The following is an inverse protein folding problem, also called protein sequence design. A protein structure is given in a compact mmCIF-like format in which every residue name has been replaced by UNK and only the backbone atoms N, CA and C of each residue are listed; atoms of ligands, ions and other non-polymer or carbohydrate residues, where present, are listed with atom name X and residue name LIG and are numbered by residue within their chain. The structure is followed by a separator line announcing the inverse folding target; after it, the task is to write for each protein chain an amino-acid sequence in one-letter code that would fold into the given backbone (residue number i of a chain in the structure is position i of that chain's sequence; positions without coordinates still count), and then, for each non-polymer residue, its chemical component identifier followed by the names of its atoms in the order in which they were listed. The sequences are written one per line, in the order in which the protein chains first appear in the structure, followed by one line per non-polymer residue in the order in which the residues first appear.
data_IF_892568416711
#
_entry.id   IF_892568416711
#
_cell.length_a   1.000
_cell.length_b   1.000
_cell.length_c   1.000
_cell.angle_alpha   90.00
_cell.angle_beta   90.00
_cell.angle_gamma   90.00
#
_symmetry.space_group_name_H-M   'P 1'
#
loop_
_entity.id
_entity.type
_entity.pdbx_description
1 polymer ?
#
# COMPACT_ATOMS: atom_id res chain seq x y z
N UNK A 1 25.33 7.48 13.60
CA UNK A 1 24.82 8.34 12.14
C UNK A 1 23.58 7.18 11.99
N UNK A 2 22.48 7.89 11.29
CA UNK A 2 21.67 7.00 11.39
C UNK A 2 21.72 6.25 9.74
N UNK A 3 21.31 4.76 9.99
CA UNK A 3 21.33 4.28 8.42
C UNK A 3 20.22 4.28 8.02
N UNK A 4 20.57 4.96 6.35
CA UNK A 4 20.02 4.65 5.53
C UNK A 4 20.11 3.89 4.21
N UNK A 5 18.60 3.22 3.79
CA UNK A 5 18.52 2.33 2.92
C UNK A 5 17.84 3.71 1.55
N UNK A 6 18.61 3.67 0.80
CA UNK A 6 17.30 4.39 -0.93
C UNK A 6 17.76 6.33 -0.54
N UNK A 7 18.56 6.86 0.41
CA UNK A 7 18.11 8.41 1.23
C UNK A 7 17.03 8.30 2.42
N UNK A 8 16.53 7.38 3.11
CA UNK A 8 15.31 7.36 3.61
C UNK A 8 16.03 6.44 5.24
N UNK A 9 15.50 7.21 6.44
CA UNK A 9 16.33 5.93 7.50
C UNK A 9 15.21 5.01 7.65
N UNK A 10 15.85 4.04 7.70
CA UNK A 10 15.64 2.37 8.08
C UNK A 10 14.04 2.86 8.73
N UNK A 11 13.34 2.14 9.23
CA UNK A 11 12.25 1.68 9.87
C UNK A 11 12.09 0.55 10.60
N UNK A 12 12.85 -0.41 10.24
CA UNK A 12 13.12 -1.83 10.83
C UNK A 12 14.38 -1.78 10.84
N UNK A 13 14.74 -3.20 11.78
CA UNK A 13 16.34 -4.11 11.29
C UNK A 13 16.77 -4.63 9.91
N UNK A 14 18.36 -3.60 10.56
CA UNK A 14 19.25 -4.43 8.86
C UNK A 14 19.60 -5.88 8.87
N UNK A 15 18.99 -6.70 7.75
CA UNK A 15 19.38 -7.79 7.52
C UNK A 15 21.12 -8.09 8.00
N UNK A 16 21.97 -9.36 8.45
CA UNK A 16 22.56 -9.90 8.46
C UNK A 16 23.61 -9.50 7.17
N UNK A 17 23.07 -9.32 5.98
CA UNK A 17 24.10 -9.06 4.57
C UNK A 17 24.36 -7.19 4.92
N UNK A 18 22.93 -6.98 4.98
CA UNK A 18 22.91 -5.06 5.07
C UNK A 18 24.16 -4.76 6.14
N UNK A 19 23.95 -5.14 7.19
CA UNK A 19 24.89 -4.93 8.16
C UNK A 19 26.52 -4.87 7.99
N UNK A 20 26.79 -5.96 7.29
CA UNK A 20 28.09 -6.61 6.97
C UNK A 20 28.21 -5.48 6.11
N UNK A 21 27.54 -5.29 4.75
CA UNK A 21 28.03 -4.12 3.70
C UNK A 21 28.06 -2.78 4.11
N UNK A 22 27.68 -2.09 5.21
CA UNK A 22 28.08 -0.96 5.89
C UNK A 22 29.07 -1.25 6.58
N UNK A 23 29.58 -2.14 7.75
CA UNK A 23 30.93 -2.10 7.94
C UNK A 23 31.92 -2.07 6.99
N UNK A 24 31.66 -3.04 5.67
CA UNK A 24 32.61 -3.20 4.80
C UNK A 24 32.93 -2.07 4.47
N UNK A 25 32.04 -1.32 3.58
CA UNK A 25 32.12 0.21 2.97
C UNK A 25 32.57 1.71 4.22
N UNK A 26 32.37 0.68 4.67
CA UNK A 26 32.77 2.33 6.10
C UNK A 26 31.47 3.30 5.63
N UNK A 27 30.42 3.34 5.04
CA UNK A 27 28.88 4.05 4.83
C UNK A 27 28.03 3.61 5.10
N UNK A 28 27.09 4.49 5.94
CA UNK A 28 25.88 4.13 6.50
C UNK A 28 24.75 4.02 5.59
N UNK A 29 25.32 4.36 4.82
CA UNK A 29 24.15 4.56 3.38
C UNK A 29 24.35 3.30 2.67
N UNK A 30 22.93 2.74 2.76
CA UNK A 30 23.02 1.45 1.52
C UNK A 30 22.02 2.33 0.16
N UNK A 31 22.55 2.47 -0.98
CA UNK A 31 22.17 2.57 -2.10
C UNK A 31 21.64 1.22 -3.43
N UNK A 32 20.58 1.30 -3.64
CA UNK A 32 20.21 0.26 -4.79
C UNK A 32 20.12 -1.40 -4.26
N UNK A 33 19.95 -1.23 -2.96
CA UNK A 33 19.72 -2.20 -2.03
C UNK A 33 18.45 -3.22 -3.54
N UNK A 34 18.83 -4.17 -3.61
CA UNK A 34 18.19 -5.61 -4.78
C UNK A 34 16.83 -5.95 -4.21
N UNK A 35 15.72 -5.83 -4.31
CA UNK A 35 14.59 -6.22 -3.77
C UNK A 35 13.92 -7.13 -3.99
N UNK A 36 13.83 -8.31 -3.28
CA UNK A 36 13.58 -9.53 -3.60
C UNK A 36 12.05 -9.61 -3.38
N UNK A 37 11.73 -10.12 -4.89
CA UNK A 37 10.31 -9.74 -5.27
C UNK A 37 9.35 -11.25 -4.02
N UNK A 38 9.83 -12.22 -4.76
CA UNK A 38 9.34 -13.57 -3.83
C UNK A 38 9.87 -13.60 -1.91
N UNK A 39 9.81 -12.87 -1.58
CA UNK A 39 10.17 -12.03 -0.32
C UNK A 39 8.58 -11.48 -0.18
N UNK A 40 8.76 -10.64 -0.82
CA UNK A 40 7.22 -9.44 -0.99
C UNK A 40 6.06 -10.27 -1.56
N UNK A 41 6.37 -11.26 -2.19
CA UNK A 41 4.98 -12.15 -2.74
C UNK A 41 4.67 -13.10 -1.21
N UNK A 42 5.96 -13.67 -0.52
CA UNK A 42 5.40 -14.85 0.29
C UNK A 42 5.02 -14.17 1.71
N UNK A 43 5.78 -13.22 2.17
CA UNK A 43 5.02 -12.17 3.21
C UNK A 43 4.13 -11.32 2.94
N UNK A 44 3.40 -11.10 1.78
CA UNK A 44 1.57 -10.56 1.59
C UNK A 44 1.29 -12.57 1.77
N UNK A 45 1.23 -13.43 1.51
CA UNK A 45 0.73 -14.38 1.62
C UNK A 45 0.39 -15.29 3.20
N UNK A 46 1.77 -14.99 3.78
CA UNK A 46 1.87 -14.91 5.70
C UNK A 46 1.03 -14.03 6.40
N UNK A 47 1.16 -12.88 5.37
CA UNK A 47 -0.04 -11.98 6.56
C UNK A 47 -1.14 -12.19 6.24
N UNK A 48 -1.87 -12.84 4.64
CA UNK A 48 -3.19 -13.25 4.71
C UNK A 48 -3.40 -14.02 5.59
N UNK A 49 -2.83 -15.27 5.96
CA UNK A 49 -3.29 -16.48 6.94
C UNK A 49 -2.60 -15.73 8.29
N UNK A 50 -2.06 -14.60 9.00
CA UNK A 50 -2.24 -14.19 9.99
C UNK A 50 -3.32 -13.31 10.31
N UNK A 51 -4.19 -12.73 9.07
CA UNK A 51 -5.29 -11.93 8.88
C UNK A 51 -6.92 -13.07 9.53
N UNK A 52 -6.53 -14.30 8.66
CA UNK A 52 -7.27 -15.32 8.69
C UNK A 52 -7.26 -16.12 10.08
N UNK A 53 -6.37 -16.55 10.55
CA UNK A 53 -6.31 -16.70 12.12
C UNK A 53 -6.72 -15.77 12.90
N UNK A 54 -6.33 -14.63 12.67
CA UNK A 54 -7.05 -13.48 13.46
C UNK A 54 -8.31 -13.36 13.38
N UNK A 55 -8.98 -14.29 12.91
CA UNK A 55 -10.68 -14.05 12.80
C UNK A 55 -10.65 -12.45 12.31
N UNK A 56 -10.63 -12.19 11.30
CA UNK A 56 -10.44 -10.97 10.35
C UNK A 56 -11.11 -11.67 9.65
N UNK A 57 -12.52 -11.06 9.11
CA UNK A 57 -13.74 -10.85 8.43
C UNK A 57 -12.68 -10.94 6.84
N UNK A 58 -12.68 -12.25 5.67
CA UNK A 58 -12.64 -12.31 4.83
C UNK A 58 -12.82 -10.79 3.84
N UNK A 59 -14.02 -10.67 4.08
CA UNK A 59 -14.22 -9.25 3.38
C UNK A 59 -13.69 -7.70 3.61
N UNK A 60 -13.18 -7.87 4.84
CA UNK A 60 -12.43 -6.61 5.30
C UNK A 60 -10.99 -6.37 5.56
N UNK A 61 -10.22 -7.92 4.85
CA UNK A 61 -8.73 -7.98 5.40
C UNK A 61 -8.27 -6.93 4.31
N UNK A 62 -8.81 -6.40 3.06
CA UNK A 62 -8.16 -5.84 2.06
C UNK A 62 -8.44 -4.34 2.96
N UNK A 63 -9.38 -3.37 3.73
CA UNK A 63 -9.23 -2.62 4.06
C UNK A 63 -8.51 -2.75 5.44
N UNK A 64 -8.43 -3.60 6.01
CA UNK A 64 -7.22 -4.18 7.68
C UNK A 64 -5.92 -3.66 6.62
N UNK A 65 -5.77 -4.52 6.18
CA UNK A 65 -4.42 -4.09 4.90
C UNK A 65 -3.98 -3.01 4.68
N UNK A 66 -4.62 -2.53 4.40
CA UNK A 66 -4.95 -1.57 3.72
C UNK A 66 -4.59 -0.04 5.06
N UNK A 67 -4.97 -0.45 5.77
CA UNK A 67 -5.22 0.57 6.86
C UNK A 67 -3.82 0.47 7.88
N UNK A 68 -3.12 -1.14 7.88
CA UNK A 68 -1.98 -0.77 8.46
C UNK A 68 -1.10 -0.49 7.65
N UNK A 69 -0.42 -1.00 6.41
CA UNK A 69 0.61 -0.58 5.09
C UNK A 69 0.45 1.09 5.70
N UNK A 70 -0.92 1.93 5.77
CA UNK A 70 -0.93 3.74 5.19
C UNK A 70 -0.50 3.96 6.97
N UNK A 71 -0.95 2.89 8.07
CA UNK A 71 -0.44 3.58 9.54
C UNK A 71 1.39 3.08 10.03
N UNK A 72 2.07 2.65 9.27
CA UNK A 72 3.39 2.17 8.78
C UNK A 72 3.54 3.27 8.05
N UNK A 73 3.55 4.08 7.15
CA UNK A 73 3.92 5.68 6.78
C UNK A 73 3.89 6.39 7.74
N UNK A 74 3.00 6.31 8.62
CA UNK A 74 3.47 7.67 9.86
C UNK A 74 4.79 7.27 10.29
N UNK A 75 5.23 8.80 10.56
CA UNK A 75 7.02 8.30 11.56
C UNK A 75 6.97 8.57 12.86
N UNK A 76 5.16 8.12 13.67
CA UNK A 76 5.34 7.41 14.59
C UNK A 76 4.89 6.45 14.70
N UNK A 77 4.95 5.04 16.07
CA UNK A 77 4.78 3.97 15.85
C UNK A 77 3.41 3.54 16.41
N UNK A 78 2.18 2.89 15.87
CA UNK A 78 1.24 2.16 16.89
C UNK A 78 1.91 2.09 18.15
N UNK A 79 1.31 1.83 19.39
CA UNK A 79 1.64 1.19 20.88
C UNK A 79 1.21 0.08 20.73
N UNK A 80 1.85 -1.28 20.31
CA UNK A 80 1.07 -2.71 20.62
C UNK A 80 0.77 -3.21 21.52
N UNK A 81 1.33 -2.79 22.92
CA UNK A 81 0.90 -3.34 23.84
C UNK A 81 -0.11 -2.77 24.63
N UNK A 82 -1.12 -1.72 23.76
CA UNK A 82 -2.45 -1.21 24.04
C UNK A 82 -3.26 -2.35 24.18
N UNK A 83 -4.65 -2.05 24.94
CA UNK A 83 -5.19 -2.86 24.62
C UNK A 83 -6.18 -2.81 23.39
N UNK A 84 -7.22 -3.77 22.86
CA UNK A 84 -7.16 -4.00 21.44
C UNK A 84 -7.92 -2.80 20.81
N UNK A 85 -9.15 -1.96 21.85
CA UNK A 85 -9.91 -0.98 21.38
C UNK A 85 -8.81 -0.01 21.41
N UNK A 86 -7.97 0.08 22.02
CA UNK A 86 -6.85 1.41 21.67
C UNK A 86 -6.06 1.10 20.58
N UNK A 87 -5.40 0.12 20.56
CA UNK A 87 -4.68 -0.09 19.35
C UNK A 87 -5.26 0.20 17.97
N UNK A 88 -6.47 -0.04 18.18
CA UNK A 88 -7.50 0.09 16.82
C UNK A 88 -7.90 1.52 16.42
N UNK A 89 -7.83 2.18 17.85
CA UNK A 89 -7.98 3.90 17.53
C UNK A 89 -6.95 4.62 16.90
N UNK A 90 -5.76 3.98 17.76
CA UNK A 90 -4.66 4.71 16.83
C UNK A 90 -4.42 4.14 15.59
N UNK A 91 -4.27 3.14 15.39
CA UNK A 91 -3.93 3.07 13.62
C UNK A 91 -5.09 3.87 12.67
N UNK A 92 -6.31 3.87 13.49
CA UNK A 92 -7.58 4.71 12.87
C UNK A 92 -7.15 6.39 13.11
N UNK A 93 -6.28 6.77 14.17
CA UNK A 93 -6.09 7.91 13.82
C UNK A 93 -5.28 8.31 12.87
N UNK A 94 -4.28 7.51 12.82
CA UNK A 94 -2.69 7.86 11.82
C UNK A 94 -3.69 7.89 10.67
N UNK A 95 -4.29 6.50 9.77
CA UNK A 95 -4.94 6.14 9.14
C UNK A 95 -5.70 7.71 8.40
N UNK A 96 -6.71 7.90 9.29
CA UNK A 96 -7.35 9.52 9.20
C UNK A 96 -6.01 10.78 8.40
N UNK A 97 -5.12 10.61 9.25
CA UNK A 97 -4.15 11.61 9.34
C UNK A 97 -3.12 11.78 8.35
N UNK A 98 -3.42 10.73 7.47
CA UNK A 98 -2.33 10.10 6.14
C UNK A 98 -3.41 10.91 5.04
N UNK A 99 -5.13 10.61 4.98
CA UNK A 99 -6.07 10.33 4.06
C UNK A 99 -6.25 12.28 4.05
N UNK A 100 -6.46 12.41 5.33
CA UNK A 100 -6.26 14.22 5.31
C UNK A 100 -5.42 14.79 4.95
N UNK A 101 -4.10 14.38 4.68
CA UNK A 101 -3.36 14.70 4.20
C UNK A 101 -3.12 15.01 2.43
N UNK A 102 -3.54 13.71 2.15
CA UNK A 102 -4.25 13.33 0.71
C UNK A 102 -4.91 14.06 0.02
N UNK A 103 -6.32 15.37 1.19
CA UNK A 103 -7.13 15.67 0.38
C UNK A 103 -8.51 14.49 0.26
N UNK A 104 -8.09 13.39 0.48
CA UNK A 104 -9.33 12.20 0.41
C UNK A 104 -10.02 12.04 2.01
N UNK A 105 -10.37 12.94 2.78
CA UNK A 105 -10.58 13.10 4.44
C UNK A 105 -12.39 11.79 4.10
N UNK A 106 -12.99 11.67 2.93
CA UNK A 106 -14.13 10.81 2.91
C UNK A 106 -13.97 9.26 2.85
N UNK A 107 -13.06 8.90 2.61
CA UNK A 107 -12.68 7.55 2.42
C UNK A 107 -12.37 7.07 4.01
N UNK A 108 -12.37 7.52 5.13
CA UNK A 108 -11.51 6.92 6.29
C UNK A 108 -12.85 5.72 6.92
N UNK A 109 -13.52 6.00 6.55
CA UNK A 109 -14.82 4.98 7.24
C UNK A 109 -14.50 3.86 6.76
N UNK A 110 -14.25 3.79 5.28
CA UNK A 110 -14.03 2.43 4.15
C UNK A 110 -13.12 1.95 4.70
N UNK A 111 -11.49 2.32 5.18
CA UNK A 111 -10.52 2.03 5.57
C UNK A 111 -10.32 1.36 7.14
N UNK A 112 -11.25 2.08 8.20
CA UNK A 112 -10.96 1.90 9.32
C UNK A 112 -11.30 0.21 10.12
N UNK A 113 -10.10 0.49 10.80
CA UNK A 113 -9.98 -1.26 11.68
C UNK A 113 -11.58 -0.87 12.42
N UNK A 114 -12.77 -2.09 12.48
CA UNK A 114 -13.27 -2.55 13.33
C UNK A 114 -12.92 -3.59 13.92
N UNK A 115 -13.19 -3.50 15.86
CA UNK A 115 -13.01 -4.96 16.12
C UNK A 115 -13.90 -5.85 16.00
N UNK A 116 -13.85 -7.26 15.89
CA UNK A 116 -14.91 -8.27 15.78
C UNK A 116 -16.01 -8.02 16.88
N UNK A 117 -17.37 -8.69 16.25
CA UNK A 117 -18.55 -7.83 17.27
C UNK A 117 -18.48 -9.28 18.58
N UNK A 118 -17.77 -10.54 18.24
CA UNK A 118 -17.28 -10.93 19.84
C UNK A 118 -16.10 -10.59 20.14
N UNK A 119 -15.92 -10.26 21.90
CA UNK A 119 -15.18 -9.99 22.72
C UNK A 119 -13.83 -10.78 22.54
N UNK A 120 -14.24 -11.67 22.89
CA UNK A 120 -13.68 -13.23 23.12
C UNK A 120 -12.51 -13.25 21.33
N UNK A 121 -13.01 -12.87 20.68
CA UNK A 121 -12.03 -12.72 19.54
C UNK A 121 -11.22 -11.63 19.03
N UNK A 122 -11.45 -10.28 20.02
CA UNK A 122 -10.58 -9.23 20.27
C UNK A 122 -8.79 -9.23 20.64
N UNK A 123 -8.43 -10.16 21.68
CA UNK A 123 -6.94 -10.60 21.73
C UNK A 123 -6.48 -11.63 20.50
N UNK A 124 -6.98 -12.30 19.68
CA UNK A 124 -6.72 -12.67 18.52
C UNK A 124 -6.94 -11.96 17.85
N UNK A 125 -7.96 -10.85 17.27
CA UNK A 125 -7.47 -9.91 16.26
C UNK A 125 -6.38 -9.03 16.82
N UNK A 126 -6.26 -8.47 17.86
CA UNK A 126 -5.16 -7.69 18.29
C UNK A 126 -3.69 -8.41 17.93
N UNK A 127 -3.66 -9.63 18.12
CA UNK A 127 -2.63 -10.60 17.35
C UNK A 127 -2.36 -10.86 16.17
N UNK A 128 -3.18 -10.41 15.11
CA UNK A 128 -2.80 -10.70 14.14
C UNK A 128 -2.42 -9.01 13.71
N UNK A 129 -3.29 -8.09 14.13
CA UNK A 129 -2.71 -6.96 13.47
C UNK A 129 -1.06 -7.08 14.37
N UNK A 130 -0.55 -7.26 15.68
CA UNK A 130 0.84 -6.83 15.89
C UNK A 130 1.89 -7.69 15.14
N UNK A 131 1.15 -8.81 14.39
CA UNK A 131 2.37 -9.83 13.68
C UNK A 131 1.90 -9.21 12.66
N UNK A 132 1.06 -8.87 11.94
CA UNK A 132 1.12 -8.29 10.06
C UNK A 132 2.00 -6.84 10.37
N UNK A 133 1.88 -6.32 11.51
CA UNK A 133 2.59 -4.73 11.43
C UNK A 133 3.96 -5.13 11.78
N UNK A 134 4.80 -6.18 12.40
CA UNK A 134 5.95 -7.09 12.35
C UNK A 134 6.64 -7.09 11.47
N UNK A 135 5.44 -7.72 10.37
CA UNK A 135 5.40 -8.48 8.83
C UNK A 135 6.42 -7.31 8.22
N UNK A 136 5.32 -6.10 7.68
CA UNK A 136 5.06 -4.64 7.09
C UNK A 136 6.48 -4.38 7.47
N UNK A 137 7.20 -4.12 9.00
CA UNK A 137 8.67 -3.74 9.38
C UNK A 137 9.59 -4.25 8.88
N UNK A 138 9.86 -5.84 8.80
CA UNK A 138 10.57 -6.52 8.42
C UNK A 138 10.76 -6.40 7.00
N UNK A 139 9.58 -6.69 6.23
CA UNK A 139 9.60 -5.48 4.41
C UNK A 139 10.26 -4.65 4.56
N UNK A 140 10.53 -3.56 5.19
CA UNK A 140 11.24 -1.77 4.89
C UNK A 140 10.48 -1.49 3.96
N UNK A 141 8.91 -1.25 4.06
CA UNK A 141 7.78 -0.82 2.78
C UNK A 141 8.15 0.47 2.97
N UNK A 142 8.73 1.21 3.91
CA UNK A 142 8.85 2.59 3.51
C UNK A 142 10.25 2.83 2.43
N UNK A 143 11.33 2.03 2.63
CA UNK A 143 12.50 1.88 1.71
C UNK A 143 11.98 1.35 0.11
N UNK A 144 11.06 0.61 0.59
CA UNK A 144 10.36 -0.27 -0.92
C UNK A 144 9.87 0.88 -1.78
N UNK A 145 8.77 1.91 -1.11
CA UNK A 145 8.13 2.72 -2.05
C UNK A 145 9.06 3.71 -2.70
N UNK A 146 10.11 3.64 -1.99
CA UNK A 146 11.52 4.91 -2.48
C UNK A 146 12.41 4.49 -3.38
N UNK A 147 12.57 3.18 -3.51
CA UNK A 147 13.59 2.29 -4.44
C UNK A 147 12.75 2.52 -5.90
N UNK A 148 11.97 3.38 -6.17
CA UNK A 148 11.34 3.29 -7.88
C UNK A 148 11.22 2.03 -8.09
N UNK A 149 11.14 0.53 -7.59
CA UNK A 149 11.08 -0.85 -7.67
C UNK A 149 9.92 -0.91 -7.64
N UNK A 150 9.13 -1.99 -8.51
CA UNK A 150 7.77 -2.68 -8.71
C UNK A 150 7.31 -3.64 -7.50
N UNK A 151 8.42 -3.55 -6.82
CA UNK A 151 7.91 -4.85 -5.67
C UNK A 151 6.74 -4.34 -4.40
N UNK A 152 6.49 -3.12 -4.62
CA UNK A 152 5.76 -2.94 -3.82
C UNK A 152 4.02 -2.93 -4.41
N UNK A 153 4.12 -2.70 -5.81
CA UNK A 153 2.53 -2.78 -6.71
C UNK A 153 2.42 -4.16 -6.72
N UNK A 154 3.39 -5.20 -6.76
CA UNK A 154 3.50 -6.87 -6.78
C UNK A 154 2.67 -7.49 -5.46
N UNK A 155 3.47 -6.56 -4.38
CA UNK A 155 2.96 -7.11 -2.97
C UNK A 155 1.28 -7.02 -2.49
N UNK A 156 1.06 -5.24 -3.15
CA UNK A 156 -0.18 -5.16 -3.34
C UNK A 156 -1.35 -6.07 -4.17
N UNK A 157 -0.75 -6.51 -5.09
CA UNK A 157 -1.52 -7.44 -6.41
C UNK A 157 -1.91 -8.52 -5.37
N UNK A 158 -0.49 -8.98 -4.82
CA UNK A 158 -0.71 -10.48 -3.98
C UNK A 158 -1.59 -10.60 -2.84
N UNK A 159 -1.52 -9.46 -2.38
CA UNK A 159 -2.38 -8.71 -1.06
C UNK A 159 -4.43 -8.78 -1.98
N UNK A 160 -4.20 -8.17 -2.86
CA UNK A 160 -5.77 -7.95 -3.63
C UNK A 160 -6.08 -9.38 -3.84
N UNK A 161 -5.25 -10.43 -4.52
CA UNK A 161 -5.80 -11.52 -5.31
C UNK A 161 -6.23 -12.58 -4.04
N UNK A 162 -6.00 -12.32 -2.35
CA UNK A 162 -6.37 -13.08 -1.53
C UNK A 162 -7.57 -12.56 -0.86
N UNK A 163 -8.16 -10.85 -1.37
CA UNK A 163 -9.05 -10.51 -1.39
C UNK A 163 -10.64 -11.12 -1.72
N UNK A 164 -10.74 -12.28 -0.96
CA UNK A 164 -11.78 -13.06 -1.22
C UNK A 164 -13.15 -12.35 -1.04
N UNK A 165 -13.23 -11.36 -0.90
CA UNK A 165 -14.52 -10.56 -0.97
C UNK A 165 -14.81 -10.21 -2.96
N UNK A 166 -13.55 -10.55 -3.70
CA UNK A 166 -13.68 -10.32 -5.19
C UNK A 166 -14.55 -11.49 -6.05
N UNK A 167 -13.75 -12.91 -4.99
CA UNK A 167 -14.60 -13.61 -6.10
C UNK A 167 -16.38 -13.87 -5.63
N UNK A 168 -16.61 -13.46 -4.14
CA UNK A 168 -18.13 -13.55 -3.60
C UNK A 168 -18.74 -12.80 -4.45
N UNK A 169 -18.15 -11.37 -4.85
CA UNK A 169 -18.72 -10.03 -5.44
C UNK A 169 -18.91 -10.61 -7.22
N UNK A 170 -18.30 -11.84 -7.78
CA UNK A 170 -17.86 -12.05 -8.99
C UNK A 170 -16.90 -10.35 -9.66
N UNK A 171 -16.48 -10.09 -8.98
CA UNK A 171 -15.21 -8.60 -9.50
C UNK A 171 -14.23 -9.50 -9.69
N UNK A 172 -13.95 -9.60 -11.24
CA UNK A 172 -12.82 -9.66 -11.76
C UNK A 172 -12.34 -8.30 -12.32
N UNK A 173 -10.36 -8.76 -11.15
CA UNK A 173 -9.86 -8.16 -11.32
C UNK A 173 -8.95 -8.10 -12.74
N UNK A 174 -8.65 -7.18 -13.58
CA UNK A 174 -7.81 -6.78 -14.95
C UNK A 174 -5.96 -7.00 -14.01
N UNK A 175 -5.81 -8.11 -15.07
CA UNK A 175 -4.30 -8.49 -14.44
C UNK A 175 -3.26 -7.29 -14.81
N UNK A 176 -2.36 -7.28 -14.36
CA UNK A 176 -0.93 -6.52 -14.40
C UNK A 176 -0.54 -5.66 -15.75
N UNK A 177 -0.43 -7.31 -16.19
CA UNK A 177 0.46 -7.64 -17.90
C UNK A 177 -0.51 -6.50 -18.39
N UNK A 178 -1.96 -7.12 -18.49
CA UNK A 178 -2.98 -6.32 -19.10
C UNK A 178 -3.05 -4.57 -19.57
N UNK A 179 -3.23 -4.39 -18.43
CA UNK A 179 -3.20 -2.71 -17.84
C UNK A 179 -1.87 -2.08 -18.01
N UNK A 180 -0.70 -2.77 -18.04
CA UNK A 180 0.38 -2.25 -18.54
C UNK A 180 0.59 -2.29 -20.25
N UNK A 181 0.31 -3.32 -20.93
CA UNK A 181 0.02 -3.52 -22.01
C UNK A 181 -0.49 -2.74 -22.75
N UNK A 182 -1.71 -2.00 -22.13
CA UNK A 182 -2.63 -0.97 -22.82
C UNK A 182 -2.22 0.36 -22.98
N UNK A 183 -1.48 0.67 -21.68
CA UNK A 183 -0.78 1.42 -21.49
C UNK A 183 0.57 2.10 -22.80
N UNK A 184 1.12 0.77 -22.48
CA UNK A 184 2.27 0.97 -23.83
C UNK A 184 1.32 0.99 -25.64
N UNK A 185 0.54 0.10 -25.31
CA UNK A 185 -0.34 0.12 -26.77
C UNK A 185 -0.71 1.80 -27.09
N UNK A 186 -1.43 2.02 -26.17
CA UNK A 186 -1.85 3.54 -26.54
C UNK A 186 -0.50 4.98 -26.25
N UNK A 187 0.66 4.68 -26.04
CA UNK A 187 1.57 5.31 -25.71
C UNK A 187 1.51 6.28 -24.64
N UNK A 188 1.10 6.14 -24.08
CA UNK A 188 0.38 7.27 -22.78
C UNK A 188 1.60 8.29 -22.66
N UNK A 189 1.06 10.01 -23.04
CA UNK A 189 2.76 10.53 -22.72
C UNK A 189 2.02 11.48 -21.20
N UNK A 190 2.99 12.49 -21.10
CA UNK A 190 3.26 13.03 -20.22
C UNK A 190 1.81 14.42 -19.77
N UNK A 191 1.35 14.94 -21.05
CA UNK A 191 0.07 15.60 -21.27
C UNK A 191 -1.06 14.97 -21.78
N UNK A 192 -1.11 13.82 -21.67
CA UNK A 192 -2.30 13.25 -21.50
C UNK A 192 -3.45 13.30 -20.23
N UNK A 193 -4.77 13.45 -20.60
CA UNK A 193 -5.53 13.07 -19.54
C UNK A 193 -5.71 11.52 -19.65
N UNK A 194 -5.72 10.75 -18.63
CA UNK A 194 -6.37 9.29 -18.77
C UNK A 194 -7.41 9.32 -17.49
N UNK A 195 -8.79 8.73 -17.87
CA UNK A 195 -9.72 8.62 -17.34
C UNK A 195 -10.09 7.10 -17.69
N UNK A 196 -10.92 6.39 -16.59
CA UNK A 196 -11.05 5.13 -15.77
C UNK A 196 -12.41 5.60 -15.25
N UNK A 197 -13.47 5.26 -15.85
CA UNK A 197 -14.72 4.91 -15.93
C UNK A 197 -15.41 4.47 -14.60
N UNK A 198 -14.56 3.15 -14.37
CA UNK A 198 -14.25 1.95 -14.18
C UNK A 198 -13.58 1.12 -13.53
N UNK A 199 -13.13 2.68 -12.98
CA UNK A 199 -11.15 2.21 -12.14
C UNK A 199 -11.24 0.81 -11.19
N UNK A 200 -11.92 0.49 -10.45
CA UNK A 200 -11.67 -0.64 -9.79
C UNK A 200 -10.37 -0.27 -8.67
N UNK A 201 -9.57 -1.10 -8.41
CA UNK A 201 -8.64 -0.70 -7.88
C UNK A 201 -7.24 0.10 -8.39
N UNK A 202 -7.67 0.52 -9.23
CA UNK A 202 -6.64 1.64 -9.82
C UNK A 202 -6.09 1.07 -10.80
N UNK A 203 -5.72 -0.11 -11.39
CA UNK A 203 -5.30 -0.82 -12.62
C UNK A 203 -4.58 -0.09 -13.49
N UNK A 204 -5.68 0.80 -14.51
CA UNK A 204 -4.89 1.46 -15.60
C UNK A 204 -4.05 2.66 -15.18
N UNK A 205 -4.66 3.41 -14.25
CA UNK A 205 -4.47 4.66 -14.02
C UNK A 205 -3.27 3.99 -13.52
N UNK A 206 -2.53 3.36 -12.62
CA UNK A 206 -1.15 2.84 -12.06
C UNK A 206 -0.64 2.53 -13.19
N UNK A 207 -1.06 1.67 -14.35
CA UNK A 207 -0.27 1.57 -15.02
C UNK A 207 0.18 2.15 -16.06
N UNK A 208 -0.53 3.46 -16.42
CA UNK A 208 -0.13 4.90 -17.15
C UNK A 208 0.93 5.58 -16.21
N UNK A 209 0.56 5.77 -14.93
CA UNK A 209 1.52 6.77 -14.35
C UNK A 209 2.79 5.97 -14.35
N UNK A 210 2.79 4.37 -13.52
CA UNK A 210 4.51 3.67 -14.14
C UNK A 210 4.71 3.90 -15.60
N UNK A 211 3.81 4.07 -17.00
CA UNK A 211 4.53 4.41 -17.81
C UNK A 211 5.49 5.62 -18.13
N UNK A 212 4.84 6.78 -17.62
CA UNK A 212 5.07 8.14 -18.21
C UNK A 212 6.10 8.35 -17.04
N UNK A 213 6.28 7.58 -15.73
CA UNK A 213 7.44 7.81 -14.52
C UNK A 213 8.78 7.17 -15.59
N UNK A 214 8.30 6.12 -16.36
CA UNK A 214 9.57 5.21 -16.97
C UNK A 214 10.15 6.41 -18.16
N UNK A 215 9.06 7.43 -18.92
CA UNK A 215 10.05 7.99 -19.27
C UNK A 215 9.58 9.52 -19.57
N UNK A 216 9.61 10.15 -18.73
CA UNK A 216 9.88 11.34 -18.20
C UNK A 216 10.59 11.68 -16.91
N UNK A 217 10.82 13.03 -16.24
CA UNK A 217 11.68 13.48 -15.43
C UNK A 217 10.91 13.77 -14.36
N UNK A 218 10.72 13.73 -12.79
CA UNK A 218 10.40 13.52 -11.68
C UNK A 218 9.68 14.69 -11.47
N UNK A 219 10.09 16.03 -12.19
CA UNK A 219 8.99 17.33 -11.92
C UNK A 219 7.22 16.83 -13.14
N UNK A 220 8.05 16.37 -14.02
CA UNK A 220 6.94 16.01 -15.18
C UNK A 220 5.90 15.36 -14.14
N UNK A 221 6.98 13.92 -13.91
CA UNK A 221 6.06 13.17 -12.86
C UNK A 221 5.21 13.32 -12.17
N UNK A 222 5.25 14.73 -11.22
CA UNK A 222 4.40 14.93 -10.57
C UNK A 222 3.09 15.73 -11.05
N UNK A 223 3.18 16.18 -12.29
CA UNK A 223 2.34 17.23 -13.06
C UNK A 223 1.24 16.29 -13.16
N UNK A 224 1.99 15.22 -14.15
CA UNK A 224 0.83 14.03 -14.84
C UNK A 224 0.01 13.66 -13.38
N UNK A 225 0.77 13.02 -12.49
CA UNK A 225 0.36 12.38 -11.00
C UNK A 225 -0.83 13.32 -10.51
N UNK A 226 -0.54 14.78 -10.76
CA UNK A 226 -1.53 15.49 -10.20
C UNK A 226 -3.08 16.49 -10.42
N UNK A 227 -2.73 16.35 -12.11
CA UNK A 227 -3.53 16.66 -12.92
C UNK A 227 -3.90 16.23 -14.23
N UNK A 228 -3.88 14.39 -14.61
CA UNK A 228 -3.96 13.90 -15.23
C UNK A 228 -4.64 12.51 -15.48
N UNK A 229 -4.91 12.45 -13.76
CA UNK A 229 -5.04 10.65 -13.52
C UNK A 229 -6.97 10.90 -12.88
N UNK A 230 -7.86 10.21 -13.63
CA UNK A 230 -8.68 10.66 -13.36
C UNK A 230 -9.92 9.13 -13.31
N UNK A 231 -10.25 8.71 -12.41
CA UNK A 231 -10.70 7.54 -11.52
C UNK A 231 -12.51 7.70 -11.37
N UNK A 232 -13.30 6.93 -11.77
CA UNK A 232 -14.52 6.68 -11.43
C UNK A 232 -14.89 5.60 -11.27
N UNK A 233 -15.28 5.00 -9.11
CA UNK A 233 -15.64 3.81 -9.44
C UNK A 233 -16.96 4.00 -8.09
N UNK A 234 -17.50 2.63 -7.91
CA UNK A 234 -18.77 3.01 -7.15
C UNK A 234 -19.11 2.27 -6.17
N UNK A 235 -18.30 1.15 -6.01
CA UNK A 235 -18.14 0.54 -4.16
C UNK A 235 -16.87 1.43 -3.96
N UNK A 236 -17.46 2.65 -2.43
CA UNK A 236 -16.55 3.19 -2.25
C UNK A 236 -15.26 2.43 -1.35
N UNK A 237 -15.27 1.25 -0.80
CA UNK A 237 -14.27 0.30 -0.90
C UNK A 237 -13.70 -0.18 -1.36
N UNK A 238 -13.48 -0.08 -2.72
CA UNK A 238 -12.88 -0.28 -3.54
C UNK A 238 -12.11 0.61 -4.25
N UNK A 239 -12.77 2.07 -4.25
CA UNK A 239 -12.13 3.42 -4.47
C UNK A 239 -11.28 3.11 -2.98
N UNK A 240 -11.58 3.27 -1.93
CA UNK A 240 -10.61 3.35 -0.89
C UNK A 240 -9.56 2.47 -1.43
N UNK A 241 -8.94 1.22 -1.55
CA UNK A 241 -8.27 0.24 -1.81
C UNK A 241 -7.50 1.25 -3.63
N UNK A 242 -8.40 1.55 -4.46
CA UNK A 242 -7.41 2.31 -5.67
C UNK A 242 -6.38 3.48 -4.94
N UNK A 243 -7.02 4.24 -3.98
CA UNK A 243 -6.76 5.38 -2.96
C UNK A 243 -5.57 5.00 -2.42
N UNK A 244 -5.27 4.06 -2.18
CA UNK A 244 -4.41 3.26 -1.32
C UNK A 244 -2.95 3.16 -1.99
N UNK A 245 -3.32 2.16 -3.16
CA UNK A 245 -2.70 1.96 -3.58
C UNK A 245 -2.11 3.22 -4.88
N UNK A 246 -2.27 4.02 -4.84
CA UNK A 246 -1.89 5.33 -5.72
C UNK A 246 -1.08 5.81 -4.52
N UNK A 247 -1.22 6.36 -3.07
CA UNK A 247 -0.53 6.72 -2.47
C UNK A 247 0.48 6.07 -2.40
N UNK A 248 0.89 4.53 -2.05
CA UNK A 248 1.64 3.77 -2.11
C UNK A 248 2.96 3.94 -2.97
N UNK A 249 2.66 4.44 -4.49
CA UNK A 249 3.44 4.90 -5.69
C UNK A 249 3.89 6.16 -5.55
N UNK A 250 3.62 6.99 -4.05
CA UNK A 250 3.91 8.25 -4.16
C UNK A 250 2.64 9.11 -4.64
N UNK A 251 1.78 8.41 -4.88
CA UNK A 251 0.31 9.38 -5.20
C UNK A 251 -0.51 9.55 -4.48
N UNK A 252 -0.24 10.56 -3.53
CA UNK A 252 -1.66 10.94 -2.67
C UNK A 252 -2.30 11.93 -3.55
N UNK A 253 -1.98 12.60 -4.66
CA UNK A 253 -2.58 13.53 -5.24
C UNK A 253 -3.64 13.35 -6.66
N UNK A 254 -4.31 12.12 -6.21
CA UNK A 254 -5.05 11.52 -7.49
C UNK A 254 -6.62 12.14 -7.35
N UNK A 255 -7.20 12.42 -8.69
CA UNK A 255 -8.31 13.00 -9.10
C UNK A 255 -9.43 11.68 -8.69
N UNK A 256 -9.28 10.75 -8.49
CA UNK A 256 -9.86 9.60 -7.93
C UNK A 256 -11.49 9.58 -6.81
N UNK A 257 -12.56 9.47 -7.40
CA UNK A 257 -14.11 9.85 -6.67
C UNK A 257 -14.82 8.93 -6.88
N UNK A 258 -15.51 8.70 -5.61
CA UNK A 258 -16.87 7.88 -5.75
C UNK A 258 -18.10 8.36 -7.24
N UNK A 259 -18.49 7.52 -7.33
CA UNK A 259 -19.96 8.24 -8.64
C UNK A 259 -21.06 8.04 -7.27
N UNK A 260 -21.67 9.71 -7.47
CA UNK A 260 -22.29 9.92 -7.10
C UNK A 260 -23.95 9.85 -7.87
#
# INVERSE_FOLDING_TARGET
IPVKINKKDISGFLTPQQAKTIIENNNPNIDDVEIDDNLFIKKAEEINEILHLGAVNPHQRASVMAALLLSVLDDTQPNIDAAPSVLTAEINARVKRILISQGKPEFTDYIELKLPKTEDNHLKYKSAIVSTLQELRILNIRSAMNSGSDVLGKFYEVFMKYANWAQDLGIVLTPRHITQFAAEAINVEINDIVYDPCCGTGGFLVAAHDYVKKNANEDQTKIFKGNCLFGVEQDPGIVSLAIVNMIFRGDGKNNIRERQ
#
